data_IF_288646007895
#
_entry.id   IF_288646007895
#
_cell.length_a   1.000
_cell.length_b   1.000
_cell.length_c   1.000
_cell.angle_alpha   90.00
_cell.angle_beta   90.00
_cell.angle_gamma   90.00
#
_symmetry.space_group_name_H-M   'P 1'
#
loop_
_entity.id
_entity.type
_entity.pdbx_description
1 polymer ?
#
# COMPACT_ATOMS: atom_id res chain seq x y z
N UNK A 1 -37.15 -15.09 -18.35
CA UNK A 1 -36.52 -16.46 -18.21
C UNK A 1 -35.49 -16.22 -19.71
N UNK A 2 -34.13 -16.18 -19.30
CA UNK A 2 -33.28 -16.82 -21.04
C UNK A 2 -32.19 -17.88 -20.34
N UNK A 3 -32.53 -18.78 -21.24
CA UNK A 3 -31.70 -19.43 -20.94
C UNK A 3 -30.50 -19.44 -20.19
N UNK A 4 -30.40 -20.88 -19.27
CA UNK A 4 -28.78 -21.03 -18.75
C UNK A 4 -28.35 -22.70 -18.95
N UNK A 5 -28.39 -22.73 -20.44
CA UNK A 5 -27.73 -23.76 -20.75
C UNK A 5 -27.10 -23.95 -21.99
N UNK A 6 -25.97 -24.05 -21.28
CA UNK A 6 -24.64 -24.58 -22.06
C UNK A 6 -23.52 -23.81 -22.42
N UNK A 7 -22.68 -23.51 -21.42
CA UNK A 7 -21.20 -24.01 -21.90
C UNK A 7 -19.91 -24.34 -20.81
N UNK A 8 -20.35 -25.81 -20.34
CA UNK A 8 -19.49 -26.32 -19.28
C UNK A 8 -18.38 -27.06 -20.49
N UNK A 9 -17.66 -26.12 -21.18
CA UNK A 9 -16.56 -26.49 -22.17
C UNK A 9 -15.64 -25.20 -21.40
N UNK A 10 -15.18 -25.84 -20.26
CA UNK A 10 -13.50 -26.25 -20.18
C UNK A 10 -13.15 -26.74 -19.55
N UNK A 11 -12.59 -28.22 -19.85
CA UNK A 11 -11.24 -28.84 -19.41
C UNK A 11 -11.24 -29.66 -17.83
N UNK A 12 -11.25 -30.41 -18.11
CA UNK A 12 -9.55 -31.12 -17.54
C UNK A 12 -8.70 -30.11 -17.56
N UNK A 13 -9.22 -28.94 -16.93
CA UNK A 13 -7.93 -27.79 -16.25
C UNK A 13 -7.24 -28.32 -14.95
N UNK A 14 -6.24 -28.26 -14.51
CA UNK A 14 -5.48 -29.23 -13.58
C UNK A 14 -5.84 -28.22 -12.16
N UNK A 15 -6.28 -28.66 -11.34
CA UNK A 15 -7.11 -28.04 -9.97
C UNK A 15 -6.01 -26.86 -9.65
N UNK A 16 -4.69 -27.39 -9.33
CA UNK A 16 -3.30 -26.53 -9.31
C UNK A 16 -3.94 -25.28 -10.13
N UNK A 17 -3.91 -25.22 -11.25
CA UNK A 17 -3.61 -23.97 -12.52
C UNK A 17 -5.12 -23.49 -12.00
N UNK A 18 -6.17 -23.40 -11.41
CA UNK A 18 -7.61 -22.58 -11.33
C UNK A 18 -6.99 -22.18 -9.91
N UNK A 19 -6.47 -23.01 -8.95
CA UNK A 19 -6.06 -22.49 -7.58
C UNK A 19 -5.26 -20.71 -7.44
N UNK A 20 -4.03 -21.39 -8.65
CA UNK A 20 -3.00 -20.48 -9.00
C UNK A 20 -3.54 -19.10 -9.67
N UNK A 21 -4.52 -19.40 -10.55
CA UNK A 21 -5.42 -17.97 -11.44
C UNK A 21 -6.10 -17.37 -10.29
N UNK A 22 -6.39 -17.92 -9.51
CA UNK A 22 -7.21 -17.51 -8.67
C UNK A 22 -7.14 -16.63 -7.51
N UNK A 23 -5.53 -16.95 -6.76
CA UNK A 23 -4.55 -16.06 -6.36
C UNK A 23 -3.91 -14.98 -7.31
N UNK A 24 -3.43 -15.39 -8.88
CA UNK A 24 -3.25 -13.93 -9.49
C UNK A 24 -4.27 -13.01 -9.25
N UNK A 25 -5.81 -12.82 -9.88
CA UNK A 25 -6.94 -12.76 -9.75
C UNK A 25 -6.87 -11.66 -8.58
N UNK A 26 -6.65 -12.52 -7.54
CA UNK A 26 -6.49 -11.56 -5.86
C UNK A 26 -5.53 -10.74 -5.66
N UNK A 27 -4.81 -11.14 -6.57
CA UNK A 27 -3.44 -10.02 -6.20
C UNK A 27 -3.88 -8.88 -6.97
N UNK A 28 -4.44 -9.06 -8.72
CA UNK A 28 -4.60 -7.92 -9.85
C UNK A 28 -5.34 -7.26 -9.13
N UNK A 29 -6.21 -7.29 -8.03
CA UNK A 29 -7.22 -6.48 -7.56
C UNK A 29 -6.94 -5.24 -6.43
N UNK A 30 -5.59 -6.22 -5.69
CA UNK A 30 -5.03 -4.94 -4.68
C UNK A 30 -4.45 -3.64 -5.71
N UNK A 31 -4.34 -3.60 -6.65
CA UNK A 31 -3.62 -2.40 -7.53
C UNK A 31 -4.81 -1.32 -7.69
N UNK A 32 -5.89 -2.01 -8.30
CA UNK A 32 -7.44 -1.48 -8.62
C UNK A 32 -7.73 -0.80 -7.50
N UNK A 33 -7.91 -1.60 -6.33
CA UNK A 33 -8.52 -0.99 -4.85
C UNK A 33 -7.84 -0.05 -4.48
N UNK A 34 -6.22 0.16 -4.87
CA UNK A 34 -5.26 1.05 -4.31
C UNK A 34 -6.04 2.29 -5.09
N UNK A 35 -6.08 2.20 -6.74
CA UNK A 35 -6.39 3.53 -7.73
C UNK A 35 -7.31 4.03 -7.30
N UNK A 36 -8.62 2.95 -6.81
CA UNK A 36 -9.68 3.83 -6.30
C UNK A 36 -9.89 4.66 -4.87
N UNK A 37 -9.15 3.85 -3.90
CA UNK A 37 -8.83 4.70 -2.62
C UNK A 37 -8.02 6.32 -3.23
N UNK A 38 -7.38 6.24 -3.78
CA UNK A 38 -6.10 7.45 -4.12
C UNK A 38 -7.41 8.32 -4.83
N UNK A 39 -8.13 7.92 -5.81
CA UNK A 39 -9.03 8.82 -6.19
C UNK A 39 -10.00 9.42 -5.26
N UNK A 40 -10.21 8.63 -4.28
CA UNK A 40 -11.46 8.88 -3.33
C UNK A 40 -10.18 10.25 -2.08
N UNK A 41 -9.63 9.85 -1.94
CA UNK A 41 -8.33 10.08 -0.94
C UNK A 41 -8.00 11.52 -1.83
N UNK A 42 -7.75 11.92 -3.36
CA UNK A 42 -7.40 13.01 -3.76
C UNK A 42 -9.13 14.11 -3.62
N UNK A 43 -10.28 13.19 -3.53
CA UNK A 43 -11.24 14.76 -3.65
C UNK A 43 -11.44 14.92 -2.27
N UNK A 44 -11.12 13.98 -1.03
CA UNK A 44 -10.99 14.48 0.29
C UNK A 44 -9.86 15.67 0.39
N UNK A 45 -8.58 15.68 -0.12
CA UNK A 45 -7.90 16.84 -0.53
C UNK A 45 -8.04 18.07 -1.17
N UNK A 46 -8.81 17.79 -2.09
CA UNK A 46 -9.43 19.23 -2.88
C UNK A 46 -10.53 19.45 -1.82
N UNK A 47 -11.66 18.70 -1.30
CA UNK A 47 -12.33 19.59 -0.09
C UNK A 47 -11.77 20.35 0.98
N UNK A 48 -10.54 19.85 1.25
CA UNK A 48 -10.17 20.13 2.63
C UNK A 48 -9.41 21.72 2.01
N UNK A 49 -8.85 21.39 0.62
CA UNK A 49 -8.12 23.07 0.62
C UNK A 49 -9.10 24.53 0.31
N UNK A 50 -10.01 23.33 -0.41
CA UNK A 50 -11.62 24.77 -0.82
C UNK A 50 -12.30 24.71 0.62
N UNK A 51 -12.74 23.94 1.47
CA UNK A 51 -12.49 24.91 2.87
C UNK A 51 -11.64 25.70 3.87
N UNK A 52 -10.30 24.70 4.31
CA UNK A 52 -9.60 26.11 4.21
C UNK A 52 -9.33 27.37 3.63
N UNK A 53 -9.57 27.28 2.32
CA UNK A 53 -9.92 28.42 1.48
C UNK A 53 -11.67 29.53 1.84
N UNK A 54 -12.52 28.87 2.51
CA UNK A 54 -13.18 29.32 2.70
C UNK A 54 -13.89 30.09 4.07
N UNK A 55 -13.15 29.25 4.98
CA UNK A 55 -12.40 29.68 6.30
C UNK A 55 -11.82 31.03 6.46
N UNK A 56 -10.92 31.15 5.32
CA UNK A 56 -10.18 32.31 5.47
C UNK A 56 -10.54 33.30 4.52
N UNK A 57 -11.58 32.98 3.71
CA UNK A 57 -12.17 34.53 3.11
C UNK A 57 -13.60 34.67 4.10
N UNK A 58 -14.51 33.62 4.73
CA UNK A 58 -15.10 33.83 5.52
C UNK A 58 -14.11 35.32 6.82
N UNK A 59 -12.85 34.65 7.28
CA UNK A 59 -12.72 35.30 8.07
C UNK A 59 -12.34 36.88 7.44
N UNK A 60 -11.52 36.64 6.49
CA UNK A 60 -11.21 38.10 5.62
C UNK A 60 -12.20 39.04 5.58
N UNK A 61 -13.39 38.76 4.83
CA UNK A 61 -14.79 39.20 4.96
C UNK A 61 -15.39 39.33 6.07
N UNK A 62 -15.49 39.14 7.81
CA UNK A 62 -15.66 39.27 8.59
C UNK A 62 -15.00 40.64 9.12
N UNK A 63 -13.71 40.47 8.91
CA UNK A 63 -12.97 41.72 9.35
C UNK A 63 -13.16 43.09 8.29
N UNK A 64 -13.51 42.79 7.21
CA UNK A 64 -13.77 44.10 6.43
C UNK A 64 -15.22 44.28 7.08
N UNK A 65 -15.95 43.64 6.72
CA UNK A 65 -17.09 44.12 7.34
C UNK A 65 -16.79 45.02 8.64
N UNK A 66 -16.15 44.08 9.74
CA UNK A 66 -16.12 45.08 11.01
C UNK A 66 -15.09 46.09 11.14
N UNK A 67 -14.50 46.96 9.82
CA UNK A 67 -13.76 47.86 9.67
C UNK A 67 -14.48 48.65 8.90
N UNK A 68 -15.55 48.68 7.73
CA UNK A 68 -16.21 49.49 7.27
C UNK A 68 -17.79 49.79 8.22
N UNK A 69 -17.61 49.08 8.83
CA UNK A 69 -18.80 49.37 9.98
C UNK A 69 -18.09 50.47 10.70
N UNK A 70 -16.70 50.04 11.34
CA UNK A 70 -16.31 51.64 12.06
C UNK A 70 -15.69 52.69 11.46
N UNK A 71 -16.00 52.57 10.16
CA UNK A 71 -15.93 54.03 9.67
C UNK A 71 -16.79 54.72 9.07
N UNK A 72 -18.20 54.10 9.24
CA UNK A 72 -19.17 54.60 9.19
C UNK A 72 -19.76 54.70 7.90
N UNK A 73 -19.33 53.40 7.01
CA UNK A 73 -19.36 53.21 5.77
C UNK A 73 -19.92 52.11 5.22
N UNK A 74 -21.76 52.23 5.95
CA UNK A 74 -22.35 51.28 5.56
C UNK A 74 -22.54 50.96 4.40
N UNK A 75 -22.68 50.86 3.43
CA UNK A 75 -22.99 50.94 2.04
C UNK A 75 -21.63 49.75 1.95
N UNK A 76 -20.34 50.04 2.28
CA UNK A 76 -19.60 48.81 2.14
C UNK A 76 -19.35 47.43 2.65
N UNK A 77 -20.16 48.11 4.11
CA UNK A 77 -20.31 46.93 5.01
C UNK A 77 -21.34 46.14 4.55
N UNK A 78 -22.43 46.16 3.99
CA UNK A 78 -23.49 45.95 3.12
C UNK A 78 -22.84 44.91 2.50
N UNK A 79 -22.26 45.65 0.90
CA UNK A 79 -21.77 44.95 0.32
C UNK A 79 -20.81 43.54 1.12
N UNK A 80 -19.83 43.71 1.90
CA UNK A 80 -19.02 42.77 1.97
C UNK A 80 -19.97 41.84 3.26
N UNK A 81 -21.12 42.27 3.69
CA UNK A 81 -21.75 41.10 4.43
C UNK A 81 -22.79 40.27 3.63
N UNK A 82 -23.11 40.92 2.56
CA UNK A 82 -23.41 39.85 1.53
C UNK A 82 -22.98 38.79 0.81
N UNK A 83 -21.34 39.29 0.74
CA UNK A 83 -20.00 38.28 0.47
C UNK A 83 -20.11 37.56 1.17
N UNK A 84 -19.99 37.82 2.94
CA UNK A 84 -19.59 36.52 3.91
C UNK A 84 -20.52 36.06 3.76
N UNK A 85 -22.09 36.61 3.49
CA UNK A 85 -23.00 35.35 3.67
C UNK A 85 -23.02 34.18 2.57
N UNK A 86 -22.80 34.56 1.47
CA UNK A 86 -22.47 33.64 0.32
C UNK A 86 -21.68 32.84 0.50
N UNK A 87 -19.94 33.31 1.12
CA UNK A 87 -19.06 32.04 1.56
C UNK A 87 -19.22 31.44 2.40
N UNK A 88 -19.80 31.78 3.69
CA UNK A 88 -20.19 31.02 4.93
C UNK A 88 -21.56 29.92 4.33
N UNK A 89 -22.36 30.36 3.44
CA UNK A 89 -22.96 29.15 2.66
C UNK A 89 -22.37 28.21 1.95
N UNK A 90 -21.33 28.62 1.20
CA UNK A 90 -20.33 27.78 0.50
C UNK A 90 -19.25 27.26 1.06
N UNK A 91 -18.91 27.65 2.58
CA UNK A 91 -18.01 26.80 3.37
C UNK A 91 -19.31 25.43 3.94
N UNK A 92 -20.24 26.27 4.46
CA UNK A 92 -21.19 24.91 5.14
C UNK A 92 -21.93 23.83 4.04
N UNK A 93 -21.86 23.98 2.83
CA UNK A 93 -21.87 23.30 2.05
C UNK A 93 -20.80 22.00 1.68
N UNK A 94 -19.40 23.04 2.01
CA UNK A 94 -17.77 22.10 1.62
C UNK A 94 -17.54 21.28 3.03
N UNK A 95 -18.03 21.79 3.82
CA UNK A 95 -17.93 20.90 5.08
C UNK A 95 -18.96 19.74 5.26
N UNK A 96 -19.97 19.64 4.54
CA UNK A 96 -20.82 18.62 4.90
C UNK A 96 -20.22 17.52 3.67
N UNK A 97 -19.94 18.22 2.61
CA UNK A 97 -19.41 17.36 1.47
C UNK A 97 -18.27 16.58 1.82
N UNK A 98 -17.25 17.30 2.53
CA UNK A 98 -15.78 16.59 3.02
C UNK A 98 -16.41 15.80 4.21
N UNK A 99 -16.89 15.88 5.28
CA UNK A 99 -17.55 14.91 6.20
C UNK A 99 -17.71 13.80 5.24
N UNK A 100 -18.80 13.69 4.21
CA UNK A 100 -18.83 12.55 3.67
C UNK A 100 -17.90 11.57 2.74
N UNK A 101 -16.94 12.09 1.92
CA UNK A 101 -15.93 11.96 1.48
C UNK A 101 -14.81 11.69 2.79
N UNK A 102 -15.12 12.30 3.57
CA UNK A 102 -13.94 11.23 4.65
C UNK A 102 -14.72 9.91 5.08
N UNK A 103 -16.24 9.91 4.94
CA UNK A 103 -16.48 8.48 5.75
C UNK A 103 -16.64 7.80 4.53
N UNK A 104 -16.82 7.77 3.33
CA UNK A 104 -15.94 7.05 2.16
C UNK A 104 -15.02 6.85 2.27
N UNK A 105 -13.71 7.25 1.86
CA UNK A 105 -12.57 7.08 2.69
C UNK A 105 -12.20 6.05 3.44
N UNK A 106 -12.52 6.26 4.42
CA UNK A 106 -12.63 5.44 5.71
C UNK A 106 -13.15 4.38 5.82
N UNK A 107 -14.55 4.01 4.67
CA UNK A 107 -15.08 2.83 4.61
C UNK A 107 -14.31 2.18 3.63
N UNK A 108 -13.76 2.84 2.37
CA UNK A 108 -13.02 2.25 1.28
C UNK A 108 -11.55 1.53 2.26
N UNK A 109 -10.79 2.14 3.03
CA UNK A 109 -9.87 1.81 3.66
C UNK A 109 -10.46 0.66 4.57
N UNK A 110 -11.34 0.67 5.02
CA UNK A 110 -11.85 -0.94 5.80
C UNK A 110 -12.01 -2.12 4.93
N UNK A 111 -13.12 -1.79 3.91
CA UNK A 111 -13.12 -2.98 2.58
C UNK A 111 -11.56 -3.38 2.04
N UNK A 112 -10.82 -2.38 1.88
CA UNK A 112 -9.40 -2.81 1.49
C UNK A 112 -8.67 -3.84 3.10
N UNK A 113 -8.79 -3.57 4.13
CA UNK A 113 -8.43 -4.01 5.35
C UNK A 113 -9.14 -5.85 5.06
N UNK A 114 -10.57 -5.41 4.95
CA UNK A 114 -11.04 -7.13 5.28
C UNK A 114 -10.65 -7.84 3.42
N UNK A 115 -10.11 -7.40 2.55
CA UNK A 115 -9.81 -8.03 1.35
C UNK A 115 -8.70 -8.25 1.54
N UNK A 116 -7.75 -7.99 2.12
CA UNK A 116 -6.42 -8.30 2.44
C UNK A 116 -6.71 -9.09 3.13
N UNK A 117 -7.47 -9.34 4.58
CA UNK A 117 -7.42 -10.78 5.45
C UNK A 117 -7.64 -12.02 4.66
N UNK A 118 -9.07 -11.67 3.60
CA UNK A 118 -9.50 -12.70 3.00
C UNK A 118 -9.33 -13.28 1.91
N UNK A 119 -7.82 -12.71 1.29
CA UNK A 119 -6.91 -12.63 0.25
C UNK A 119 -5.78 -14.00 0.76
N UNK A 120 -5.23 -13.12 2.25
CA UNK A 120 -4.09 -14.10 2.67
C UNK A 120 -5.11 -15.55 2.69
N UNK A 121 -5.89 -15.54 3.39
CA UNK A 121 -6.78 -17.21 3.81
C UNK A 121 -7.23 -17.55 2.83
N UNK A 122 -7.61 -17.44 1.32
CA UNK A 122 -7.73 -17.78 0.22
C UNK A 122 -6.51 -17.84 -0.29
N UNK A 123 -5.27 -17.38 -0.35
CA UNK A 123 -3.97 -17.49 -0.29
C UNK A 123 -3.62 -19.20 -0.08
N UNK A 124 -3.10 -18.72 1.32
CA UNK A 124 -3.17 -19.91 2.00
C UNK A 124 -3.47 -21.23 2.20
N UNK A 125 -5.08 -21.22 1.82
CA UNK A 125 -5.89 -22.47 1.55
C UNK A 125 -5.50 -22.95 0.20
N UNK A 126 -5.48 -21.83 -0.80
CA UNK A 126 -4.86 -22.36 -2.38
C UNK A 126 -3.36 -22.82 -2.13
N UNK A 127 -2.79 -22.21 -1.81
CA UNK A 127 -0.93 -22.67 -1.50
C UNK A 127 -1.06 -24.43 -0.48
N UNK A 128 -1.91 -24.69 -0.11
CA UNK A 128 -2.06 -25.98 1.17
C UNK A 128 -2.74 -26.95 0.31
N UNK A 129 -3.64 -26.52 -0.69
CA UNK A 129 -4.13 -27.25 -1.79
C UNK A 129 -3.42 -27.83 -2.70
N UNK A 130 -2.45 -26.94 -3.31
CA UNK A 130 -1.67 -27.15 -4.60
C UNK A 130 -0.42 -28.58 -3.63
N UNK A 131 -0.48 -28.06 -2.46
CA UNK A 131 0.86 -28.73 -2.18
C UNK A 131 0.76 -30.32 -2.09
N UNK A 132 -0.78 -30.48 -1.45
CA UNK A 132 -1.65 -31.88 -1.13
C UNK A 132 -1.37 -32.27 -2.72
N UNK A 133 -1.86 -31.79 -3.66
CA UNK A 133 -2.38 -32.27 -4.81
C UNK A 133 -0.81 -32.49 -5.80
N UNK A 134 0.33 -31.73 -5.57
CA UNK A 134 1.35 -32.28 -5.87
C UNK A 134 1.75 -33.58 -5.21
N UNK A 135 1.66 -33.64 -3.96
CA UNK A 135 2.22 -34.78 -3.16
C UNK A 135 1.75 -35.69 -3.91
N UNK A 136 -0.20 -36.23 -3.64
CA UNK A 136 -0.91 -36.97 -4.57
C UNK A 136 -0.34 -36.84 -5.64
N UNK A 137 0.00 -36.26 -6.88
CA UNK A 137 0.78 -36.63 -8.33
C UNK A 137 2.02 -37.47 -7.66
N UNK A 138 2.67 -37.09 -7.16
CA UNK A 138 4.10 -37.71 -6.67
C UNK A 138 3.69 -38.96 -6.05
N UNK A 139 3.06 -38.99 -5.33
CA UNK A 139 2.69 -40.70 -4.87
C UNK A 139 2.08 -41.54 -6.20
N UNK A 140 1.44 -40.71 -6.74
CA UNK A 140 0.68 -41.50 -8.10
C UNK A 140 1.85 -42.26 -8.64
N UNK A 141 2.77 -41.24 -9.06
CA UNK A 141 3.57 -41.24 -10.07
C UNK A 141 4.73 -42.51 -9.52
N UNK A 142 5.09 -42.41 -8.79
CA UNK A 142 5.82 -43.71 -7.50
C UNK A 142 5.40 -44.76 -7.72
N UNK A 143 3.92 -45.04 -7.34
CA UNK A 143 3.26 -45.86 -7.54
C UNK A 143 3.14 -47.05 -8.83
N UNK A 144 2.76 -45.99 -9.85
CA UNK A 144 2.75 -46.61 -11.29
C UNK A 144 3.89 -46.97 -11.91
N UNK A 145 5.20 -46.43 -11.82
CA UNK A 145 6.38 -46.77 -11.25
C UNK A 145 7.14 -48.27 -11.25
N UNK A 146 6.85 -48.31 -9.59
CA UNK A 146 6.26 -49.48 -8.92
C UNK A 146 5.68 -50.86 -9.66
N UNK A 147 4.55 -50.15 -10.14
CA UNK A 147 3.79 -51.38 -11.08
C UNK A 147 4.38 -51.49 -12.35
N UNK A 148 5.01 -50.94 -12.83
CA UNK A 148 4.88 -50.73 -14.04
C UNK A 148 7.00 -51.93 -14.08
N UNK A 149 7.22 -51.59 -13.00
CA UNK A 149 8.25 -52.36 -12.50
C UNK A 149 8.23 -54.06 -12.36
N UNK A 150 7.38 -54.12 -11.46
CA UNK A 150 6.70 -55.61 -11.03
C UNK A 150 6.65 -56.29 -12.40
N UNK A 151 6.31 -55.64 -13.35
CA UNK A 151 5.85 -56.60 -14.24
C UNK A 151 6.47 -56.79 -15.34
N UNK A 152 7.87 -56.31 -15.34
CA UNK A 152 8.88 -55.71 -16.25
C UNK A 152 9.99 -57.33 -16.27
N UNK A 153 9.96 -58.39 -15.10
CA UNK A 153 10.60 -59.33 -14.69
C UNK A 153 12.11 -59.03 -14.47
N UNK A 154 11.74 -59.54 -12.56
CA UNK A 154 13.15 -59.84 -11.62
C UNK A 154 14.05 -60.15 -12.71
N UNK A 155 15.67 -59.73 -12.73
CA UNK A 155 16.67 -60.17 -12.34
C UNK A 155 17.93 -59.06 -13.02
N UNK A 156 18.88 -58.75 -11.31
CA UNK A 156 19.79 -57.77 -11.34
C UNK A 156 19.15 -55.96 -11.77
N UNK A 157 18.91 -55.84 -10.05
CA UNK A 157 19.76 -55.69 -9.04
C UNK A 157 18.44 -54.34 -8.01
N UNK A 158 17.81 -55.07 -7.22
CA UNK A 158 16.62 -54.62 -6.23
C UNK A 158 17.79 -53.23 -4.83
N UNK A 159 18.74 -53.27 -4.83
CA UNK A 159 19.71 -53.00 -4.02
C UNK A 159 20.26 -51.53 -4.56
N UNK A 160 20.44 -51.60 -6.08
CA UNK A 160 20.91 -50.65 -6.79
C UNK A 160 19.42 -49.81 -6.80
N UNK A 161 18.27 -50.12 -7.33
CA UNK A 161 17.01 -49.31 -7.41
C UNK A 161 16.88 -48.81 -6.36
N UNK A 162 16.87 -49.52 -5.19
CA UNK A 162 16.26 -49.14 -3.74
C UNK A 162 17.34 -47.82 -3.32
N UNK A 163 18.83 -47.84 -3.68
CA UNK A 163 19.26 -46.74 -3.95
C UNK A 163 18.89 -45.39 -4.60
N UNK A 164 18.90 -45.70 -5.47
CA UNK A 164 18.42 -44.70 -6.96
C UNK A 164 17.00 -44.22 -5.89
N UNK A 165 16.21 -44.84 -5.97
CA UNK A 165 14.88 -44.46 -5.33
C UNK A 165 15.12 -43.41 -4.36
N UNK A 166 16.04 -43.76 -3.00
CA UNK A 166 16.00 -43.20 -2.21
C UNK A 166 16.84 -41.71 -2.63
N UNK A 167 17.79 -41.71 -3.71
CA UNK A 167 18.55 -41.12 -4.11
C UNK A 167 17.80 -39.51 -5.04
N UNK A 168 16.46 -40.84 -5.35
CA UNK A 168 15.10 -39.61 -5.76
C UNK A 168 14.22 -39.29 -4.86
N UNK A 169 14.20 -39.86 -3.66
CA UNK A 169 12.86 -38.84 -3.08
C UNK A 169 14.37 -38.22 -2.35
N UNK A 170 15.55 -38.55 -1.80
CA UNK A 170 15.78 -37.12 -1.34
C UNK A 170 16.50 -35.73 -1.97
N UNK A 171 16.37 -35.75 -3.40
CA UNK A 171 16.88 -34.77 -4.39
C UNK A 171 15.67 -34.35 -4.47
N UNK A 172 14.27 -34.59 -4.36
CA UNK A 172 12.95 -34.10 -4.73
C UNK A 172 13.04 -33.92 -3.36
N UNK A 173 12.74 -34.02 -2.24
CA UNK A 173 12.78 -33.52 -1.31
C UNK A 173 13.94 -32.46 -1.05
N UNK A 174 15.11 -32.50 -1.02
CA UNK A 174 15.83 -31.41 -0.94
C UNK A 174 15.28 -30.01 -2.21
N UNK A 175 14.92 -30.38 -3.10
CA UNK A 175 14.30 -29.27 -4.06
C UNK A 175 12.82 -28.89 -3.98
N UNK A 176 11.93 -29.67 -2.88
CA UNK A 176 11.15 -28.83 -2.47
C UNK A 176 11.31 -28.50 -0.80
N UNK A 177 12.44 -28.97 -0.11
CA UNK A 177 12.84 -27.77 1.14
C UNK A 177 13.37 -26.87 0.40
N UNK A 178 14.22 -26.72 -1.09
CA UNK A 178 14.91 -25.11 -1.15
C UNK A 178 13.56 -24.38 -1.61
N UNK A 179 12.63 -25.14 -2.57
CA UNK A 179 11.67 -24.32 -2.78
C UNK A 179 10.61 -23.57 -1.94
N UNK A 180 10.64 -24.50 -0.66
CA UNK A 180 9.65 -23.63 0.31
C UNK A 180 10.81 -22.58 0.83
N UNK A 181 11.92 -22.90 1.34
CA UNK A 181 13.42 -22.13 1.54
C UNK A 181 13.31 -20.66 0.66
N UNK A 182 12.86 -20.98 -0.54
CA UNK A 182 12.81 -19.32 -1.24
C UNK A 182 11.59 -18.80 -1.29
N UNK A 183 10.88 -19.38 -0.50
CA UNK A 183 9.34 -18.90 -0.44
C UNK A 183 9.43 -18.32 1.04
N UNK A 184 10.21 -18.98 2.11
CA UNK A 184 10.35 -18.10 3.18
C UNK A 184 11.11 -17.49 3.28
N UNK A 185 12.65 -17.53 2.30
CA UNK A 185 13.24 -16.23 2.13
C UNK A 185 12.81 -14.66 1.41
N UNK A 186 11.84 -14.92 0.55
CA UNK A 186 11.30 -13.88 0.49
C UNK A 186 10.17 -13.03 1.58
N UNK A 187 9.74 -13.96 2.33
CA UNK A 187 8.46 -14.02 3.49
C UNK A 187 10.01 -13.61 4.44
N UNK A 188 10.92 -13.52 4.99
CA UNK A 188 12.23 -13.10 5.86
C UNK A 188 12.50 -11.98 5.11
N UNK A 189 12.71 -11.88 3.65
CA UNK A 189 13.34 -10.55 3.27
C UNK A 189 12.69 -8.97 3.64
N UNK A 190 10.88 -10.05 3.40
CA UNK A 190 9.80 -8.76 3.60
C UNK A 190 9.71 -8.33 5.04
N UNK A 191 10.18 -9.02 5.89
CA UNK A 191 10.45 -9.35 7.58
C UNK A 191 11.45 -8.13 7.67
N UNK A 192 12.62 -8.56 7.22
CA UNK A 192 13.90 -7.50 7.28
C UNK A 192 13.64 -6.31 6.73
N UNK A 193 13.40 -6.51 5.51
CA UNK A 193 13.13 -4.81 5.31
C UNK A 193 11.59 -4.00 5.95
N UNK A 194 10.96 -4.98 6.64
CA UNK A 194 9.84 -4.13 7.56
C UNK A 194 10.76 -3.99 8.48
N UNK A 195 11.24 -4.80 9.54
CA UNK A 195 12.11 -3.96 10.57
C UNK A 195 12.97 -3.17 10.42
N UNK A 196 13.82 -3.20 9.12
CA UNK A 196 14.72 -2.10 8.74
C UNK A 196 13.58 -0.20 8.72
N UNK A 197 12.67 -0.66 8.31
CA UNK A 197 11.98 0.51 7.68
C UNK A 197 11.68 0.85 9.30
N UNK A 198 11.23 0.01 10.29
CA UNK A 198 10.66 0.72 11.91
C UNK A 198 11.67 1.17 12.24
N UNK A 199 13.63 0.46 12.08
CA UNK A 199 14.01 1.07 13.11
C UNK A 199 14.60 2.10 12.24
N UNK A 200 14.55 2.05 11.04
CA UNK A 200 14.14 4.18 10.68
C UNK A 200 13.70 5.14 10.86
N UNK A 201 12.59 4.37 10.91
CA UNK A 201 11.01 5.07 11.50
C UNK A 201 11.36 5.38 13.75
N UNK A 202 11.95 5.04 13.88
CA UNK A 202 12.65 4.82 15.43
C UNK A 202 13.63 5.77 15.17
N UNK A 203 14.49 5.57 14.63
CA UNK A 203 15.98 6.56 14.85
C UNK A 203 15.28 8.07 14.09
N UNK A 204 14.47 8.29 13.24
CA UNK A 204 13.90 9.08 13.13
C UNK A 204 13.02 10.46 14.25
N UNK A 205 11.96 9.16 14.97
CA UNK A 205 11.52 9.40 16.35
C UNK A 205 12.66 10.04 17.23
N UNK A 206 13.56 9.46 17.73
CA UNK A 206 14.80 9.32 18.26
C UNK A 206 15.69 10.90 17.95
N UNK A 207 15.72 11.23 16.48
CA UNK A 207 16.47 11.94 16.28
C UNK A 207 15.23 13.58 16.30
N UNK A 208 14.08 13.25 15.80
CA UNK A 208 13.36 14.05 16.44
C UNK A 208 13.31 14.63 17.95
N UNK A 209 13.39 13.40 18.84
CA UNK A 209 12.81 13.75 19.74
C UNK A 209 14.56 14.67 20.22
N UNK A 210 15.48 14.32 19.67
CA UNK A 210 17.38 14.65 20.04
C UNK A 210 17.06 15.99 19.12
N UNK A 211 16.28 16.56 18.87
CA UNK A 211 16.43 18.27 18.22
C UNK A 211 17.48 17.41 17.11
N UNK A 212 18.07 16.59 16.28
CA UNK A 212 18.57 16.78 15.12
C UNK A 212 18.34 17.17 14.13
N UNK A 213 17.13 16.91 13.75
CA UNK A 213 16.26 17.47 12.51
C UNK A 213 15.47 18.82 12.62
N UNK A 214 16.41 19.92 12.47
CA UNK A 214 15.78 21.40 12.50
C UNK A 214 15.87 21.08 11.05
N UNK A 215 14.38 21.65 10.35
CA UNK A 215 14.51 22.23 9.08
C UNK A 215 14.94 23.58 9.28
N UNK A 216 16.29 23.21 8.02
CA UNK A 216 17.11 24.47 7.88
C UNK A 216 17.14 26.01 8.20
N UNK A 217 17.63 26.38 9.11
CA UNK A 217 17.79 27.84 9.10
C UNK A 217 18.83 28.14 8.45
N UNK A 218 18.29 29.35 7.45
CA UNK A 218 19.29 30.64 7.02
C UNK A 218 20.35 30.79 7.67
N UNK A 219 21.55 30.38 7.47
CA UNK A 219 22.80 31.37 7.99
C UNK A 219 24.17 31.11 7.11
N UNK A 220 24.66 31.92 6.42
CA UNK A 220 25.05 33.24 6.49
C UNK A 220 26.48 32.68 7.51
N UNK A 221 27.55 32.46 6.59
CA UNK A 221 29.27 32.78 6.86
C UNK A 221 29.56 32.50 5.57
N UNK A 222 30.35 34.09 5.55
CA UNK A 222 31.43 34.91 6.44
C UNK A 222 32.84 34.39 5.24
N UNK A 223 32.66 35.59 4.24
CA UNK A 223 34.34 35.71 3.97
C UNK A 223 34.62 36.86 4.84
N UNK A 224 36.12 36.96 5.65
CA UNK A 224 36.51 37.48 6.02
C UNK A 224 37.88 37.98 4.79
N UNK A 225 37.92 39.32 3.73
CA UNK A 225 38.87 39.89 3.47
C UNK A 225 38.85 40.78 3.02
N UNK A 226 40.32 41.72 3.85
CA UNK A 226 40.89 42.87 3.88
C UNK A 226 40.22 43.98 4.32
N UNK A 227 39.73 44.36 5.23
CA UNK A 227 39.67 45.94 5.76
C UNK A 227 41.21 46.64 5.20
N UNK A 228 41.61 47.35 4.01
CA UNK A 228 41.84 48.15 3.83
C UNK A 228 42.40 49.22 4.53
N UNK A 229 42.88 49.70 5.01
CA UNK A 229 43.66 51.21 5.67
C UNK A 229 42.83 52.48 5.05
N UNK A 230 42.76 53.36 5.48
CA UNK A 230 42.42 54.65 5.28
C UNK A 230 41.78 56.26 5.53
N UNK A 231 41.94 56.26 6.94
CA UNK A 231 42.35 57.75 7.25
C UNK A 231 41.40 59.02 7.13
N UNK A 232 40.61 59.27 7.96
CA UNK A 232 39.69 60.69 8.36
C UNK A 232 40.19 61.31 9.69
N UNK A 233 41.51 61.44 10.12
CA UNK A 233 41.88 63.36 10.03
C UNK A 233 40.42 64.19 11.42
N UNK A 234 41.21 64.52 12.32
CA UNK A 234 40.44 64.84 13.36
C UNK A 234 39.68 66.41 12.96
N UNK A 235 38.63 66.12 14.27
CA UNK A 235 38.76 67.94 14.59
C UNK A 235 38.51 67.88 15.85
N UNK A 236 39.68 68.67 16.51
CA UNK A 236 39.66 69.80 17.24
C UNK A 236 40.93 70.57 17.70
#
# INVERSE_FOLDING_TARGET
MRSFAGFFVSSIEDPELILEQNVRDLNDQVPKMNESIAMVRANVTLLEKENAKYQQDVRELTAKVKAAIQAGRDDLAGQYASRLQIEKQALERNEQQLQIARAAYEKAMNVKKIFMREKERKTQEAMNAIRDARRAKWQSKVADAMESFQVAGIDATHDEMLRKVQEGAAVNEARMQMALESVDHQALSIEEEAEKLQANELVKQFKMEMGLDSPAPVSDVGEPAAKTIGKKVEIK
#
